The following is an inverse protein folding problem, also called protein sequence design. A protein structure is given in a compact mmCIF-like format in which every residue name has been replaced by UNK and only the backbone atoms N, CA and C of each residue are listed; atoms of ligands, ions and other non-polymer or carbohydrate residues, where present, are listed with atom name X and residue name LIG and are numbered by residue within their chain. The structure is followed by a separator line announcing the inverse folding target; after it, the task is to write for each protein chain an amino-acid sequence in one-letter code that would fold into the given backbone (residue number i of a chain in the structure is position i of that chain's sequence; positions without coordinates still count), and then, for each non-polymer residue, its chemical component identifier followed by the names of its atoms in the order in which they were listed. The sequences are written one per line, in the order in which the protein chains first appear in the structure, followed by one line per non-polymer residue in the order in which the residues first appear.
data_IF_001790132841
#
_entry.id   IF_001790132841
#
_cell.length_a   1.000
_cell.length_b   1.000
_cell.length_c   1.000
_cell.angle_alpha   90.00
_cell.angle_beta   90.00
_cell.angle_gamma   90.00
#
_symmetry.space_group_name_H-M   'P 1'
#
loop_
_entity.id
_entity.type
_entity.pdbx_description
1 polymer ?
#
# COMPACT_ATOMS: atom_id res chain seq x y z
N UNK A 1 0.46 8.01 16.90
CA UNK A 1 -0.64 8.51 16.40
C UNK A 1 -0.76 8.45 14.98
N UNK A 2 -1.72 7.86 14.39
CA UNK A 2 -1.87 7.12 12.90
C UNK A 2 -2.44 8.93 12.25
N UNK A 3 -1.17 8.94 11.06
CA UNK A 3 -1.58 9.85 9.85
C UNK A 3 -1.81 9.51 8.56
N UNK A 4 -3.01 10.26 8.26
CA UNK A 4 -3.61 9.52 6.31
C UNK A 4 -3.23 11.07 5.81
N UNK A 5 -2.40 10.99 5.30
CA UNK A 5 -2.32 11.86 3.98
C UNK A 5 -2.51 11.80 2.65
N UNK A 6 -3.49 12.44 2.47
CA UNK A 6 -4.10 12.65 0.91
C UNK A 6 -3.75 13.24 0.11
N UNK A 7 -2.45 12.66 -0.75
CA UNK A 7 -2.31 13.41 -2.05
C UNK A 7 -2.59 12.96 -3.19
N UNK A 8 -2.52 13.54 -4.22
CA UNK A 8 -2.58 13.08 -6.15
C UNK A 8 -1.08 13.86 -6.55
N UNK A 9 -1.47 13.94 -7.76
CA UNK A 9 -0.50 14.23 -8.48
C UNK A 9 -0.38 15.86 -8.47
N UNK A 10 -1.08 16.73 -7.92
CA UNK A 10 -1.00 18.04 -7.86
C UNK A 10 -0.31 18.58 -6.62
N UNK A 11 -0.01 17.15 -5.17
CA UNK A 11 0.43 17.13 -4.32
C UNK A 11 -0.69 17.10 -3.18
N UNK A 12 -0.26 17.75 -1.97
CA UNK A 12 -1.10 17.75 -0.76
C UNK A 12 -2.13 18.10 -0.70
N UNK A 13 -2.92 16.85 -0.33
CA UNK A 13 -4.90 17.77 -0.36
C UNK A 13 -5.71 17.67 1.42
N UNK A 14 -5.15 16.94 1.59
CA UNK A 14 -5.43 16.50 2.88
C UNK A 14 -4.85 15.84 4.23
N UNK A 15 -4.92 15.92 5.16
CA UNK A 15 -4.61 15.17 6.62
C UNK A 15 -5.47 14.83 7.66
N UNK A 16 -5.84 13.59 7.77
CA UNK A 16 -6.56 13.35 8.73
C UNK A 16 -5.38 12.32 9.73
N UNK A 17 -5.83 13.19 11.10
CA UNK A 17 -4.75 13.21 12.49
C UNK A 17 -5.35 11.91 13.11
N UNK A 18 -5.21 10.22 13.34
CA UNK A 18 -6.01 10.06 14.38
C UNK A 18 -5.04 9.91 15.47
N UNK A 19 -5.54 10.31 16.60
CA UNK A 19 -5.05 9.77 17.97
C UNK A 19 -5.21 8.41 18.50
N UNK A 20 -4.03 7.39 18.32
CA UNK A 20 -4.35 6.54 18.94
C UNK A 20 -4.69 5.97 20.12
N UNK A 21 -4.32 6.59 21.43
CA UNK A 21 -4.45 6.51 22.84
C UNK A 21 -5.59 6.97 22.75
N UNK A 22 -6.74 8.04 22.19
CA UNK A 22 -8.12 7.72 21.60
C UNK A 22 -8.60 6.79 21.27
N UNK A 23 -8.22 6.52 20.39
CA UNK A 23 -8.87 5.28 19.68
C UNK A 23 -8.55 3.86 20.13
N UNK A 24 -7.60 3.84 21.00
CA UNK A 24 -7.95 2.33 21.71
C UNK A 24 -8.65 2.55 23.51
N UNK A 25 -9.38 3.77 23.45
CA UNK A 25 -10.33 4.11 24.44
C UNK A 25 -11.80 3.34 23.63
N UNK A 26 -11.86 3.59 22.43
CA UNK A 26 -12.91 3.14 21.96
C UNK A 26 -12.82 1.75 20.99
N UNK A 27 -11.53 1.38 21.06
CA UNK A 27 -11.68 0.17 20.07
C UNK A 27 -10.05 -0.59 20.11
N UNK A 28 -9.98 -1.97 20.56
CA UNK A 28 -8.86 -2.58 20.46
C UNK A 28 -8.37 -2.16 19.06
N UNK A 29 -8.49 -2.50 18.47
CA UNK A 29 -8.17 -1.85 16.77
C UNK A 29 -6.62 -1.01 16.75
N UNK A 30 -5.87 -2.00 16.14
CA UNK A 30 -4.73 -0.80 15.48
C UNK A 30 -4.81 -0.30 14.71
N UNK A 31 -4.73 0.91 14.25
CA UNK A 31 -4.63 1.57 12.58
C UNK A 31 -3.82 1.13 11.73
N UNK A 32 -4.22 0.47 10.48
CA UNK A 32 -3.52 -0.22 9.29
C UNK A 32 -3.84 1.21 8.70
N UNK A 33 -2.96 1.69 7.54
CA UNK A 33 -2.92 2.03 6.29
C UNK A 33 -3.09 1.36 4.74
N UNK A 34 -4.11 1.64 4.35
CA UNK A 34 -4.09 1.07 2.85
C UNK A 34 -3.99 1.95 2.04
N UNK A 35 -2.70 1.97 1.37
CA UNK A 35 -2.70 2.66 0.21
C UNK A 35 -2.98 1.64 -1.44
N UNK A 36 -3.76 3.10 -2.19
CA UNK A 36 -3.94 2.47 -3.90
C UNK A 36 -2.96 3.53 -4.62
N UNK A 37 -1.98 2.39 -5.54
CA UNK A 37 -1.32 3.91 -6.32
C UNK A 37 -1.42 3.41 -7.41
N UNK A 38 -1.80 4.49 -8.43
CA UNK A 38 -1.68 4.26 -9.55
C UNK A 38 -0.52 5.18 -10.14
N UNK A 39 0.60 4.20 -11.51
CA UNK A 39 1.58 4.98 -12.15
C UNK A 39 2.52 5.73 -11.45
N UNK A 40 4.17 5.24 -11.55
CA UNK A 40 5.24 5.85 -11.44
C UNK A 40 5.29 6.96 -9.94
N UNK A 41 5.18 6.51 -8.91
CA UNK A 41 5.47 7.27 -7.73
C UNK A 41 6.66 6.16 -7.41
N UNK A 42 7.60 6.82 -6.52
CA UNK A 42 8.61 6.39 -5.31
C UNK A 42 8.17 5.18 -4.90
N UNK A 43 6.84 5.43 -4.20
CA UNK A 43 5.95 4.59 -3.05
C UNK A 43 5.52 3.06 -3.77
N UNK A 44 5.38 3.51 -5.26
CA UNK A 44 5.13 2.31 -6.64
C UNK A 44 6.33 1.24 -6.26
N UNK A 45 7.43 1.90 -6.83
CA UNK A 45 8.53 1.09 -6.85
C UNK A 45 8.98 0.26 -5.50
N UNK A 46 8.09 1.04 -4.25
CA UNK A 46 9.12 0.06 -2.35
C UNK A 46 8.25 -1.03 -2.87
N UNK A 47 6.77 -0.70 -3.09
CA UNK A 47 6.28 -1.84 -3.57
C UNK A 47 6.24 -3.00 -5.14
N UNK A 48 6.84 -2.39 -5.68
CA UNK A 48 6.95 -3.75 -6.59
C UNK A 48 8.19 -4.66 -5.71
N UNK A 49 9.55 -3.87 -5.63
CA UNK A 49 10.39 -4.35 -4.81
C UNK A 49 10.33 -5.48 -3.86
N UNK A 50 9.11 -5.11 -2.69
CA UNK A 50 8.40 -6.15 -1.88
C UNK A 50 8.04 -7.38 -2.57
N UNK A 51 6.87 -6.88 -3.50
CA UNK A 51 6.23 -8.45 -4.50
C UNK A 51 7.58 -9.59 -5.21
N UNK A 52 8.51 -8.98 -5.90
CA UNK A 52 9.53 -9.22 -6.16
C UNK A 52 10.27 -9.55 -5.36
N UNK A 53 10.67 -9.55 -4.38
CA UNK A 53 11.99 -9.91 -3.30
C UNK A 53 10.81 -11.72 -2.54
N UNK A 54 9.44 -11.19 -2.36
CA UNK A 54 8.93 -12.45 -1.65
C UNK A 54 8.81 -13.04 -2.89
N UNK A 55 8.65 -13.27 -3.89
CA UNK A 55 8.08 -14.10 -4.71
C UNK A 55 9.30 -15.37 -5.15
N UNK A 56 10.94 -14.33 -5.29
CA UNK A 56 12.32 -15.09 -5.06
C UNK A 56 12.38 -15.88 -4.02
N UNK A 57 11.86 -15.16 -2.28
CA UNK A 57 12.32 -15.75 -1.52
C UNK A 57 11.52 -17.02 -1.19
N UNK A 58 10.08 -16.91 -1.97
CA UNK A 58 8.85 -17.99 -1.33
C UNK A 58 9.16 -19.09 -2.37
N UNK A 59 9.59 -18.77 -3.66
CA UNK A 59 9.82 -19.94 -4.66
C UNK A 59 10.60 -19.79 -5.89
N UNK A 60 11.57 -19.00 -5.91
CA UNK A 60 12.27 -18.85 -6.75
C UNK A 60 12.17 -18.11 -7.48
N UNK A 61 11.18 -17.09 -7.61
CA UNK A 61 10.47 -16.75 -9.27
C UNK A 61 10.81 -15.36 -9.44
N UNK A 62 10.96 -15.15 -10.73
CA UNK A 62 11.50 -13.58 -11.12
C UNK A 62 10.06 -12.98 -11.85
N UNK A 63 9.38 -11.95 -11.47
CA UNK A 63 8.67 -10.85 -11.36
C UNK A 63 8.54 -10.24 -12.82
N UNK A 64 8.52 -10.39 -14.02
CA UNK A 64 8.93 -10.09 -14.94
C UNK A 64 7.93 -8.72 -15.34
N UNK A 65 6.16 -8.54 -14.39
CA UNK A 65 5.63 -7.08 -15.39
C UNK A 65 5.00 -7.11 -13.72
N UNK A 66 4.23 -6.05 -13.44
CA UNK A 66 3.51 -5.76 -12.30
C UNK A 66 2.01 -5.24 -13.20
N UNK A 67 1.21 -5.52 -12.34
CA UNK A 67 -0.27 -5.21 -12.64
C UNK A 67 -0.09 -3.46 -12.53
N UNK A 68 -1.06 -2.83 -13.19
CA UNK A 68 -1.61 -1.58 -13.23
C UNK A 68 -1.69 -0.72 -11.96
N UNK A 69 -2.21 -1.53 -11.15
CA UNK A 69 -3.20 -1.19 -9.63
C UNK A 69 -2.02 -1.68 -9.08
N UNK A 70 -1.36 -1.26 -8.00
CA UNK A 70 -0.89 -1.91 -6.83
C UNK A 70 -1.79 -1.52 -5.49
N UNK A 71 -1.69 -2.23 -4.83
CA UNK A 71 -2.36 -1.65 -3.04
C UNK A 71 -1.27 -2.75 -2.34
N UNK A 72 -1.04 -1.64 -1.18
CA UNK A 72 0.01 -2.34 0.51
C UNK A 72 -0.48 -1.55 1.29
N UNK A 73 -0.15 -2.59 2.55
CA UNK A 73 -0.75 -2.60 3.70
C UNK A 73 0.76 -2.53 4.54
N UNK A 74 0.41 -1.12 4.97
CA UNK A 74 2.06 -0.41 6.15
C UNK A 74 1.51 -0.90 7.31
N UNK A 75 2.72 -0.75 8.63
CA UNK A 75 2.61 -0.85 9.83
C UNK A 75 2.49 0.56 10.15
N UNK A 76 2.54 1.36 11.29
CA UNK A 76 2.63 2.38 12.32
C UNK A 76 4.41 3.13 11.66
N UNK A 77 5.74 2.43 11.21
CA UNK A 77 6.85 2.79 10.33
C UNK A 77 6.64 2.78 9.32
N UNK A 78 5.79 2.62 8.96
CA UNK A 78 6.03 2.65 7.20
C UNK A 78 6.50 1.33 6.38
N UNK A 79 6.54 0.27 7.13
CA UNK A 79 6.80 -1.33 6.89
C UNK A 79 6.04 -1.36 6.14
N UNK A 80 6.21 -2.35 4.98
CA UNK A 80 5.01 -3.19 4.00
C UNK A 80 5.14 -4.35 4.69
N UNK A 81 3.42 -4.83 5.28
CA UNK A 81 3.24 -5.84 5.56
C UNK A 81 2.51 -6.72 4.54
N UNK A 82 2.07 -6.25 3.77
CA UNK A 82 1.51 -7.22 2.57
C UNK A 82 1.04 -5.94 1.35
N UNK A 83 1.04 -6.63 0.16
CA UNK A 83 1.05 -6.31 -1.02
C UNK A 83 -0.02 -7.50 -2.12
N UNK A 84 -0.76 -6.22 -2.66
CA UNK A 84 -1.52 -7.18 -3.86
C UNK A 84 -1.57 -6.04 -5.24
N UNK A 85 -1.87 -7.20 -6.08
CA UNK A 85 -2.09 -6.54 -7.49
C UNK A 85 -3.24 -6.67 -7.72
N UNK A 86 -3.62 -5.26 -8.62
CA UNK A 86 -5.32 -5.75 -9.53
C UNK A 86 -4.96 -4.81 -10.67
N UNK A 87 -5.87 -5.27 -12.10
CA UNK A 87 -6.23 -4.97 -13.20
C UNK A 87 -8.17 -4.55 -12.98
N UNK A 88 -8.27 -3.56 -13.88
CA UNK A 88 -9.68 -3.39 -13.84
C UNK A 88 -10.44 -4.83 -14.80
N UNK A 89 -11.56 -5.59 -14.39
CA UNK A 89 -12.26 -6.79 -15.49
C UNK A 89 -12.09 -6.03 -16.48
N UNK A 90 -12.66 -4.73 -16.32
CA UNK A 90 -12.88 -4.21 -18.39
C UNK A 90 -11.33 -4.27 -19.15
N UNK A 91 -10.32 -4.36 -18.47
CA UNK A 91 -9.19 -4.33 -19.21
C UNK A 91 -8.79 -5.54 -20.05
N UNK A 92 -8.58 -6.35 -19.39
CA UNK A 92 -8.40 -8.21 -20.23
C UNK A 92 -9.25 -8.67 -19.89
N UNK A 93 -9.75 -10.17 -20.33
CA UNK A 93 -10.22 -11.34 -19.96
C UNK A 93 -9.87 -11.50 -18.37
N UNK A 94 -10.83 -12.26 -18.01
CA UNK A 94 -10.07 -13.31 -16.27
C UNK A 94 -9.26 -14.35 -16.85
#
# INVERSE_FOLDING_TARGET
MLQIAVKNDEGFKARLSLNQRRMQHFSLLYPSIIAITKHSSIQRRRVELFIEQTFHQAYGAEIIGHYPTLVSVHDEEDNILAALGFRFAKEEPL
#
